data_IF_136868078226
#
_entry.id   IF_136868078226
#
_cell.length_a   1.000
_cell.length_b   1.000
_cell.length_c   1.000
_cell.angle_alpha   90.00
_cell.angle_beta   90.00
_cell.angle_gamma   90.00
#
_symmetry.space_group_name_H-M   'P 1'
#
loop_
_entity.id
_entity.type
_entity.pdbx_description
1 polymer ?
#
# COMPACT_ATOMS: atom_id res chain seq x y z
N UNK A 1 -20.60 -11.99 -2.44
CA UNK A 1 -18.86 -11.90 -2.78
C UNK A 1 -18.00 -12.48 -1.40
N UNK A 2 -17.43 -13.01 -1.46
CA UNK A 2 -16.36 -13.44 -0.16
C UNK A 2 -15.47 -12.16 0.20
N UNK A 3 -15.92 -12.00 1.50
CA UNK A 3 -15.36 -10.36 1.91
C UNK A 3 -13.81 -10.78 2.09
N UNK A 4 -13.56 -11.97 1.72
CA UNK A 4 -11.97 -11.66 1.85
C UNK A 4 -11.17 -11.55 0.44
N UNK A 5 -12.16 -11.46 -0.85
CA UNK A 5 -11.60 -11.24 -2.16
C UNK A 5 -11.61 -9.17 -2.27
N UNK A 6 -13.30 -9.18 -1.64
CA UNK A 6 -13.09 -7.42 -1.76
C UNK A 6 -11.73 -7.30 -0.86
N UNK A 7 -11.80 -7.23 0.33
CA UNK A 7 -10.74 -6.64 1.58
C UNK A 7 -8.87 -6.95 0.51
N UNK A 8 -8.78 -8.03 -0.29
CA UNK A 8 -7.57 -8.07 -0.66
C UNK A 8 -7.86 -6.88 -2.08
N UNK A 9 -8.54 -6.54 -2.92
CA UNK A 9 -8.87 -5.99 -3.74
C UNK A 9 -8.49 -4.21 -3.23
N UNK A 10 -9.12 -4.10 -1.92
CA UNK A 10 -9.33 -2.75 -1.18
C UNK A 10 -7.49 -2.48 -0.90
N UNK A 11 -6.77 -3.64 -0.49
CA UNK A 11 -5.21 -3.36 0.37
C UNK A 11 -4.74 -3.33 -1.25
N UNK A 12 -4.84 -3.69 -2.51
CA UNK A 12 -4.01 -3.03 -3.57
C UNK A 12 -4.64 -2.03 -4.11
N UNK A 13 -5.61 -1.27 -4.05
CA UNK A 13 -6.25 -0.13 -4.72
C UNK A 13 -5.42 0.80 -3.81
N UNK A 14 -5.34 0.29 -2.21
CA UNK A 14 -4.72 1.15 -1.54
C UNK A 14 -3.29 1.63 -1.73
N UNK A 15 -2.50 0.48 -1.46
CA UNK A 15 -0.89 0.37 -1.73
C UNK A 15 -0.54 0.75 -3.30
N UNK A 16 -1.23 0.98 -4.61
CA UNK A 16 -1.20 1.47 -5.83
C UNK A 16 -0.71 2.85 -5.48
N UNK A 17 -1.96 3.34 -4.72
CA UNK A 17 -2.23 4.81 -4.50
C UNK A 17 -1.45 5.79 -3.61
N UNK A 18 -0.66 4.66 -2.41
CA UNK A 18 0.44 5.13 -1.66
C UNK A 18 1.32 5.41 -2.55
N UNK A 19 1.73 3.92 -3.82
CA UNK A 19 2.60 4.70 -3.93
C UNK A 19 3.00 5.83 -5.05
N UNK A 20 1.56 5.70 -5.71
CA UNK A 20 1.45 6.88 -6.69
C UNK A 20 1.56 8.21 -6.31
N UNK A 21 1.17 8.29 -4.84
CA UNK A 21 1.47 9.63 -3.68
C UNK A 21 3.00 10.17 -3.71
N UNK A 22 3.77 8.96 -3.10
CA UNK A 22 5.05 9.20 -2.81
C UNK A 22 5.47 9.34 -4.27
N UNK A 23 5.66 8.43 -5.35
CA UNK A 23 6.35 9.23 -6.49
C UNK A 23 6.07 10.50 -6.85
N UNK A 24 4.56 10.83 -6.70
CA UNK A 24 4.22 12.48 -7.07
C UNK A 24 4.95 13.25 -6.03
N UNK A 25 5.35 13.50 -4.50
CA UNK A 25 5.84 13.94 -3.70
C UNK A 25 7.79 13.98 -4.10
N UNK A 26 8.20 13.00 -4.84
CA UNK A 26 9.43 12.80 -4.89
C UNK A 26 9.90 13.75 -6.30
N UNK A 27 9.02 13.61 -7.53
CA UNK A 27 8.98 13.19 -8.60
C UNK A 27 8.84 15.34 -8.75
N UNK A 28 7.54 16.02 -8.54
CA UNK A 28 7.30 17.07 -8.50
C UNK A 28 7.72 18.12 -7.29
N UNK A 29 8.25 17.85 -6.02
CA UNK A 29 9.00 18.75 -4.72
C UNK A 29 8.06 19.64 -4.62
N UNK A 30 6.75 19.81 -4.80
CA UNK A 30 6.27 21.34 -4.64
C UNK A 30 6.46 22.06 -3.11
N UNK A 31 6.71 21.17 -2.17
CA UNK A 31 7.70 21.81 -0.93
C UNK A 31 8.94 21.16 -0.22
N UNK A 32 10.14 21.52 -1.09
CA UNK A 32 11.10 21.18 -0.49
C UNK A 32 11.02 20.45 0.93
N UNK A 33 11.75 19.14 1.32
CA UNK A 33 11.49 18.77 2.98
C UNK A 33 9.87 18.19 3.48
N UNK A 34 9.31 18.83 3.36
CA UNK A 34 7.89 18.35 3.74
C UNK A 34 7.41 17.32 2.98
N UNK A 35 7.47 17.67 1.71
CA UNK A 35 6.95 16.57 0.71
C UNK A 35 8.04 15.51 0.73
N UNK A 36 9.21 15.45 1.25
CA UNK A 36 10.05 14.18 0.56
C UNK A 36 9.26 13.21 2.09
N UNK A 37 9.39 14.02 3.36
CA UNK A 37 8.75 13.30 4.50
C UNK A 37 7.47 12.75 3.60
N UNK A 38 6.76 13.97 4.05
CA UNK A 38 5.41 12.76 3.25
C UNK A 38 5.51 12.04 2.16
N UNK A 39 6.13 11.96 1.24
CA UNK A 39 6.42 10.57 0.08
C UNK A 39 6.89 9.56 1.10
N UNK A 40 8.13 9.98 1.52
CA UNK A 40 8.52 8.57 2.32
C UNK A 40 8.31 7.65 3.66
N UNK A 41 6.60 8.62 4.04
CA UNK A 41 5.65 8.12 5.16
C UNK A 41 4.87 7.13 4.31
N UNK A 42 4.71 7.78 3.14
CA UNK A 42 3.81 7.18 2.38
C UNK A 42 4.29 5.93 1.23
N UNK A 43 5.23 5.88 0.93
CA UNK A 43 6.36 5.06 0.64
C UNK A 43 6.42 3.84 1.23
N UNK A 44 6.68 4.12 2.77
CA UNK A 44 6.41 2.78 3.78
C UNK A 44 5.02 2.29 4.29
N UNK A 45 4.06 2.73 4.09
CA UNK A 45 2.96 2.67 4.09
C UNK A 45 2.04 1.91 2.92
N UNK A 46 3.11 2.39 1.55
CA UNK A 46 2.39 1.34 0.88
C UNK A 46 3.31 0.53 0.78
N UNK A 47 4.26 0.32 1.11
CA UNK A 47 5.51 -1.35 1.46
C UNK A 47 4.57 -2.31 2.88
N UNK A 48 4.26 -1.54 3.59
CA UNK A 48 3.39 -1.88 5.09
C UNK A 48 2.21 -3.03 4.54
N UNK A 49 1.81 -1.90 3.32
CA UNK A 49 0.25 -2.49 3.05
C UNK A 49 0.36 -3.69 2.10
N UNK A 50 1.15 -3.54 1.10
CA UNK A 50 1.15 -4.89 0.34
C UNK A 50 1.77 -6.11 1.05
N UNK A 51 2.99 -5.48 2.12
CA UNK A 51 3.20 -6.71 2.97
C UNK A 51 2.18 -7.73 3.91
N UNK A 52 1.14 -6.50 4.16
CA UNK A 52 -0.06 -6.96 4.76
C UNK A 52 -0.83 -8.02 4.36
N UNK A 53 -0.95 -7.35 2.86
CA UNK A 53 -2.09 -8.35 1.64
C UNK A 53 -1.34 -9.15 1.33
N UNK A 54 0.02 -9.55 1.24
CA UNK A 54 0.39 -10.92 0.77
C UNK A 54 0.24 -11.71 2.47
N UNK A 55 0.20 -11.27 3.58
CA UNK A 55 0.95 -12.07 4.30
C UNK A 55 -0.64 -12.40 4.66
N UNK A 56 -1.96 -11.80 3.99
CA UNK A 56 -3.31 -11.78 4.28
C UNK A 56 -3.82 -13.17 3.24
N UNK A 57 -3.28 -12.78 2.42
CA UNK A 57 -3.26 -14.05 1.49
C UNK A 57 -2.78 -14.96 1.87
N UNK A 58 -1.53 -15.20 2.25
CA UNK A 58 -0.80 -16.60 3.01
C UNK A 58 -1.79 -17.36 3.48
N UNK A 59 -1.82 -16.75 4.89
CA UNK A 59 -3.15 -17.37 5.76
C UNK A 59 -3.94 -17.27 5.16
N UNK A 60 -4.63 -17.03 4.56
CA UNK A 60 -6.78 -17.07 4.03
C UNK A 60 -6.28 -18.97 2.95
N UNK A 61 -4.61 -18.62 2.45
CA UNK A 61 -4.13 -19.75 1.91
C UNK A 61 -3.62 -21.49 2.64
N UNK A 62 -3.78 -20.61 3.57
CA UNK A 62 -3.02 -21.77 4.81
C UNK A 62 -4.50 -22.59 5.79
N UNK A 63 -5.59 -21.65 5.56
CA UNK A 63 -6.83 -22.34 6.41
C UNK A 63 -8.04 -23.38 5.00
N UNK A 64 -7.09 -23.28 4.05
CA UNK A 64 -7.85 -24.56 3.38
C UNK A 64 -6.82 -25.40 3.29
N UNK A 65 -6.60 -26.44 4.64
CA UNK A 65 -6.24 -27.72 4.75
C UNK A 65 -7.19 -28.54 4.86
#
# INVERSE_FOLDING_TARGET
>A
MSLKHFHIAFIFFCAIFAFGFATWCFVFRPMQGTTDIMGGASAIGGALLVFYGIRFYRKSKNVIV
#
